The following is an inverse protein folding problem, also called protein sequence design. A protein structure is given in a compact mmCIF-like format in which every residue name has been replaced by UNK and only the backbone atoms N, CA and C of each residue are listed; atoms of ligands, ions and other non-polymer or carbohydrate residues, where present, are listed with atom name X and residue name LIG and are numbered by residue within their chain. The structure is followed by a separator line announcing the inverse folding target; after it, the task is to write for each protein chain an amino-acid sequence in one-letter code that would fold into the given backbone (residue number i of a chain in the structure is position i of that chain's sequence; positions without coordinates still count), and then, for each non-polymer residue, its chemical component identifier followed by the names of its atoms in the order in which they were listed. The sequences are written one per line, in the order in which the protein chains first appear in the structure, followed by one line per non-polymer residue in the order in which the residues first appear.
data_IF_089157022763
#
_entry.id   IF_089157022763
#
_cell.length_a   1.000
_cell.length_b   1.000
_cell.length_c   1.000
_cell.angle_alpha   90.00
_cell.angle_beta   90.00
_cell.angle_gamma   90.00
#
_symmetry.space_group_name_H-M   'P 1'
#
loop_
_entity.id
_entity.type
_entity.pdbx_description
1 polymer ?
#
# COMPACT_ATOMS: atom_id res chain seq x y z
N UNK A 1 39.23 6.95 10.90
CA UNK A 1 38.08 7.61 10.11
C UNK A 1 38.01 6.08 8.84
N UNK A 2 37.22 5.78 9.15
CA UNK A 2 36.53 4.52 7.97
C UNK A 2 35.28 4.39 7.99
N UNK A 3 34.32 5.21 7.12
CA UNK A 3 32.71 5.46 7.06
C UNK A 3 32.46 3.88 6.47
N UNK A 4 31.25 3.31 7.39
CA UNK A 4 31.01 2.50 7.52
C UNK A 4 29.32 3.03 6.46
N UNK A 5 28.72 2.27 5.38
CA UNK A 5 28.06 2.49 4.59
C UNK A 5 26.98 1.76 5.21
N UNK A 6 25.70 2.66 5.92
CA UNK A 6 24.63 2.26 6.55
C UNK A 6 23.85 1.87 4.89
N UNK A 7 23.46 0.83 4.98
CA UNK A 7 22.60 0.43 4.30
C UNK A 7 20.96 1.16 4.51
N UNK A 8 21.08 2.38 4.27
CA UNK A 8 19.87 2.89 4.62
C UNK A 8 18.71 2.27 2.80
N UNK A 9 17.89 2.00 3.44
CA UNK A 9 16.91 1.22 2.01
C UNK A 9 15.72 2.40 2.58
N UNK A 10 15.63 3.61 3.21
CA UNK A 10 14.85 4.63 3.20
C UNK A 10 16.02 5.69 2.90
N UNK A 11 15.56 6.13 1.60
CA UNK A 11 15.88 7.29 0.82
C UNK A 11 15.35 8.55 1.31
N UNK A 12 15.99 8.83 1.69
CA UNK A 12 15.81 10.49 2.64
C UNK A 12 15.94 11.42 1.25
N UNK A 13 14.60 12.27 0.83
CA UNK A 13 14.76 13.85 -0.45
C UNK A 13 14.55 13.44 -1.30
N UNK A 14 12.89 13.69 -1.46
CA UNK A 14 12.48 14.44 -2.84
C UNK A 14 11.23 14.11 -2.43
N UNK A 15 10.06 15.75 -2.01
CA UNK A 15 8.43 15.41 -1.83
C UNK A 15 8.46 15.62 -3.23
N UNK A 16 8.63 14.06 -3.60
CA UNK A 16 7.84 13.01 -4.22
C UNK A 16 6.78 12.49 -3.69
N UNK A 17 5.74 12.99 -3.84
CA UNK A 17 4.21 11.97 -3.46
C UNK A 17 4.65 10.88 -4.08
N UNK A 18 4.59 9.88 -2.98
CA UNK A 18 5.03 8.23 -3.88
C UNK A 18 3.51 8.03 -3.53
N UNK A 19 2.84 7.90 -5.07
CA UNK A 19 2.01 7.62 -5.68
C UNK A 19 1.85 6.44 -5.10
N UNK A 20 0.35 5.83 -4.29
CA UNK A 20 0.19 4.81 -4.15
C UNK A 20 0.29 3.27 -5.68
N UNK A 21 0.73 2.51 -5.17
CA UNK A 21 0.74 1.59 -6.55
C UNK A 21 -0.84 0.97 -6.12
N UNK A 22 -1.52 0.89 -7.24
CA UNK A 22 -2.81 0.69 -8.33
C UNK A 22 -2.56 -1.14 -7.81
N UNK A 23 -3.84 -1.84 -8.15
CA UNK A 23 -3.25 -3.54 -7.83
C UNK A 23 -2.95 -4.37 -8.89
N UNK A 24 -3.11 -3.50 -10.50
CA UNK A 24 -2.32 -4.37 -11.52
C UNK A 24 -0.96 -4.42 -11.61
N UNK A 25 -1.15 -3.12 -10.85
CA UNK A 25 1.06 -2.52 -9.99
C UNK A 25 1.52 -3.97 -9.59
N UNK A 26 0.60 -3.83 -8.42
CA UNK A 26 0.70 -4.71 -7.29
C UNK A 26 0.73 -6.85 -8.16
N UNK A 27 -0.35 -6.65 -8.84
CA UNK A 27 0.06 -8.13 -9.44
C UNK A 27 0.96 -8.36 -10.14
N UNK A 28 1.36 -7.48 -11.08
CA UNK A 28 2.88 -7.09 -11.99
C UNK A 28 4.31 -7.57 -11.01
N UNK A 29 3.95 -6.77 -10.29
CA UNK A 29 5.18 -6.77 -9.25
C UNK A 29 5.31 -8.45 -8.45
N UNK A 30 4.08 -8.91 -8.70
CA UNK A 30 4.30 -10.20 -8.19
C UNK A 30 4.86 -11.34 -9.36
N UNK A 31 4.18 -11.01 -10.72
CA UNK A 31 4.22 -11.74 -12.02
C UNK A 31 6.25 -11.60 -12.19
N UNK A 32 6.50 -10.14 -11.90
CA UNK A 32 7.96 -10.31 -11.93
C UNK A 32 8.81 -10.68 -10.60
N UNK A 33 8.45 -10.88 -9.71
CA UNK A 33 9.23 -11.80 -8.67
C UNK A 33 10.50 -12.81 -8.95
N UNK A 34 9.91 -13.49 -9.70
CA UNK A 34 11.18 -14.61 -10.67
C UNK A 34 12.19 -13.75 -11.23
N UNK A 35 11.88 -13.15 -12.08
CA UNK A 35 12.70 -12.11 -12.58
C UNK A 35 13.90 -11.20 -11.63
N UNK A 36 13.17 -10.61 -11.03
CA UNK A 36 13.38 -9.83 -10.08
C UNK A 36 14.65 -10.77 -8.83
N UNK A 37 14.33 -11.79 -8.63
CA UNK A 37 15.38 -12.42 -7.73
C UNK A 37 16.20 -13.81 -8.61
N UNK A 38 16.26 -13.68 -10.11
CA UNK A 38 17.53 -13.72 -10.13
C UNK A 38 18.33 -12.20 -11.15
N UNK A 39 17.89 -11.36 -10.85
CA UNK A 39 18.87 -10.18 -11.01
C UNK A 39 20.32 -10.02 -10.25
N UNK A 40 20.59 -10.82 -9.06
CA UNK A 40 21.24 -11.23 -8.24
C UNK A 40 22.59 -12.21 -9.07
N UNK A 41 21.52 -13.24 -9.37
CA UNK A 41 22.40 -14.47 -9.77
C UNK A 41 21.03 -14.67 -11.19
N UNK A 42 21.74 -14.67 -12.43
CA UNK A 42 20.93 -15.10 -13.81
C UNK A 42 20.30 -16.47 -13.75
N UNK A 43 21.27 -17.75 -13.70
CA UNK A 43 21.16 -18.99 -13.99
C UNK A 43 20.90 -19.95 -12.56
N UNK A 44 20.42 -18.76 -11.11
CA UNK A 44 20.55 -19.25 -9.59
C UNK A 44 19.09 -20.51 -9.97
N UNK A 45 19.09 -21.36 -9.65
CA UNK A 45 17.60 -22.10 -8.78
C UNK A 45 16.55 -21.67 -8.34
N UNK A 46 15.84 -21.48 -9.14
CA UNK A 46 14.49 -21.10 -8.61
C UNK A 46 13.30 -22.57 -8.73
N UNK A 47 12.78 -22.96 -7.18
CA UNK A 47 12.15 -24.04 -7.50
C UNK A 47 10.56 -23.88 -8.36
N UNK A 48 10.00 -23.71 -9.15
CA UNK A 48 8.85 -23.19 -9.77
C UNK A 48 7.40 -23.85 -8.40
N UNK A 49 7.32 -24.67 -8.31
CA UNK A 49 6.25 -24.83 -7.01
C UNK A 49 6.38 -23.76 -6.01
N UNK A 50 7.94 -23.95 -5.57
CA UNK A 50 7.91 -22.70 -4.37
C UNK A 50 7.95 -20.70 -4.42
N UNK A 51 8.09 -20.68 -6.19
CA UNK A 51 7.96 -19.43 -6.59
C UNK A 51 6.22 -19.52 -6.39
N UNK A 52 5.90 -20.20 -7.12
CA UNK A 52 4.28 -20.27 -7.38
C UNK A 52 3.32 -20.17 -6.08
N UNK A 53 3.94 -20.97 -5.14
CA UNK A 53 3.28 -20.81 -3.57
C UNK A 53 3.31 -19.54 -2.87
N UNK A 54 4.57 -18.88 -3.06
CA UNK A 54 4.46 -17.27 -2.79
C UNK A 54 3.99 -16.28 -3.67
N UNK A 55 3.58 -16.39 -4.45
CA UNK A 55 3.23 -15.71 -5.31
C UNK A 55 2.01 -15.78 -4.93
N UNK A 56 1.41 -17.25 -4.68
CA UNK A 56 0.04 -17.14 -4.52
C UNK A 56 -0.20 -16.64 -3.21
N UNK A 57 0.68 -16.67 -1.96
CA UNK A 57 0.47 -16.21 -0.74
C UNK A 57 0.63 -14.45 -0.49
N UNK A 58 1.65 -13.60 -1.77
CA UNK A 58 0.89 -12.76 -2.34
C UNK A 58 0.02 -12.09 -2.28
N UNK A 59 -0.72 -13.00 -3.79
CA UNK A 59 -2.38 -12.45 -3.88
C UNK A 59 -2.92 -12.66 -3.11
N UNK A 60 -2.85 -13.70 -1.99
CA UNK A 60 -4.10 -13.56 -0.82
C UNK A 60 -3.67 -12.53 0.32
N UNK A 61 -3.24 -11.65 0.10
CA UNK A 61 -2.84 -10.79 0.86
C UNK A 61 -3.05 -9.33 0.53
N UNK A 62 -3.06 -9.17 -0.80
CA UNK A 62 -3.21 -7.60 -1.16
C UNK A 62 -4.48 -6.92 -0.63
N UNK A 63 -4.01 -5.99 -0.57
CA UNK A 63 -4.77 -4.73 0.38
C UNK A 63 -5.59 -5.60 1.81
N UNK A 64 -5.13 -6.45 1.90
CA UNK A 64 -5.23 -6.97 3.42
C UNK A 64 -4.54 -6.95 4.68
N UNK A 65 -3.80 -6.33 4.42
CA UNK A 65 -2.76 -6.22 5.97
C UNK A 65 -2.91 -4.57 6.73
N UNK A 66 -2.73 -4.18 8.05
CA UNK A 66 -3.77 -3.08 8.49
C UNK A 66 -2.29 -2.11 8.23
N UNK A 67 -2.66 -0.39 7.77
CA UNK A 67 -1.78 0.38 8.12
C UNK A 67 -1.03 1.14 9.87
N UNK A 68 -0.72 -0.61 10.10
CA UNK A 68 0.31 -0.17 11.05
C UNK A 68 1.43 -0.70 10.57
N UNK A 69 2.57 0.58 10.76
CA UNK A 69 3.77 -0.12 9.83
C UNK A 69 4.38 -0.95 10.95
N UNK A 70 4.70 -2.47 10.79
CA UNK A 70 5.19 -3.36 11.26
C UNK A 70 6.31 -2.54 12.42
N UNK A 71 5.67 -3.54 13.65
CA UNK A 71 6.55 -3.35 14.60
C UNK A 71 7.92 -2.37 14.70
N UNK A 72 8.63 -1.68 15.15
CA UNK A 72 9.53 -0.71 14.58
C UNK A 72 10.51 -1.83 15.41
N UNK A 73 10.37 -2.58 16.58
CA UNK A 73 11.03 -3.70 17.44
C UNK A 73 11.12 -5.05 16.86
N UNK A 74 9.94 -5.12 15.65
CA UNK A 74 9.64 -6.57 14.93
C UNK A 74 11.13 -6.57 13.78
N UNK A 75 10.95 -5.10 13.10
CA UNK A 75 11.67 -4.73 12.09
C UNK A 75 13.02 -4.22 12.43
N UNK A 76 13.35 -4.08 13.52
CA UNK A 76 14.89 -3.82 14.67
C UNK A 76 15.59 -5.67 14.29
N UNK A 77 14.85 -6.83 15.10
CA UNK A 77 15.03 -7.82 15.30
C UNK A 77 15.14 -8.60 14.08
N UNK A 78 14.71 -8.30 12.67
CA UNK A 78 14.78 -8.85 11.48
C UNK A 78 16.09 -8.60 11.13
N UNK A 79 16.54 -7.20 11.29
CA UNK A 79 17.30 -6.72 10.43
C UNK A 79 18.49 -7.10 11.58
N UNK A 80 18.74 -7.32 12.81
CA UNK A 80 19.93 -7.75 13.48
C UNK A 80 20.17 -9.32 13.31
N UNK A 81 19.02 -10.20 13.26
CA UNK A 81 19.02 -11.27 12.63
C UNK A 81 19.75 -11.68 11.35
N UNK A 82 19.02 -10.85 10.25
CA UNK A 82 20.06 -10.74 8.82
C UNK A 82 21.10 -10.40 9.30
N UNK A 83 21.42 -9.45 9.78
CA UNK A 83 22.95 -8.88 9.85
C UNK A 83 23.90 -9.87 10.67
N UNK A 84 23.54 -10.95 11.34
CA UNK A 84 24.23 -11.79 11.83
C UNK A 84 24.57 -13.01 11.16
N UNK A 85 23.49 -13.26 10.01
CA UNK A 85 23.64 -14.34 9.22
C UNK A 85 24.62 -14.07 7.65
N UNK A 86 24.11 -12.93 7.02
CA UNK A 86 24.45 -12.94 5.75
C UNK A 86 25.88 -13.03 5.69
N UNK A 87 27.30 -12.39 6.54
CA UNK A 87 28.54 -13.02 6.29
C UNK A 87 28.94 -14.88 6.79
N UNK A 88 28.06 -15.46 6.82
CA UNK A 88 28.05 -16.70 7.11
C UNK A 88 28.25 -17.19 5.33
N UNK A 89 29.58 -18.46 5.44
CA UNK A 89 29.98 -18.73 4.26
C UNK A 89 28.39 -19.85 3.31
N UNK A 90 27.45 -21.01 4.26
CA UNK A 90 26.57 -21.16 4.86
C UNK A 90 25.83 -21.26 5.41
N UNK A 91 24.25 -21.50 5.06
CA UNK A 91 23.26 -21.29 6.36
C UNK A 91 23.61 -22.50 7.35
N UNK A 92 23.13 -22.57 8.38
CA UNK A 92 23.31 -23.31 9.65
C UNK A 92 21.79 -23.82 9.67
N UNK A 93 21.03 -25.13 10.21
CA UNK A 93 19.92 -24.87 10.24
C UNK A 93 19.25 -24.06 11.28
N UNK A 94 19.90 -23.63 12.07
CA UNK A 94 19.82 -22.40 13.31
C UNK A 94 19.58 -21.33 12.43
N UNK A 95 20.27 -20.39 11.54
CA UNK A 95 20.06 -19.27 10.65
C UNK A 95 19.10 -19.34 9.89
N UNK A 96 18.71 -20.53 9.61
CA UNK A 96 17.56 -20.60 8.43
C UNK A 96 16.27 -20.91 9.67
N UNK A 97 15.83 -21.22 10.40
CA UNK A 97 14.94 -21.53 11.36
C UNK A 97 14.63 -19.56 12.02
N UNK A 98 15.77 -18.88 12.35
CA UNK A 98 15.88 -17.99 12.88
C UNK A 98 15.44 -16.68 11.64
N UNK A 99 15.81 -16.77 10.70
CA UNK A 99 15.36 -16.06 9.45
C UNK A 99 14.04 -16.42 9.13
N UNK A 100 13.67 -17.74 8.84
CA UNK A 100 12.26 -17.64 8.71
C UNK A 100 11.79 -17.31 9.77
N UNK A 101 11.71 -17.54 11.40
CA UNK A 101 10.64 -16.86 12.51
C UNK A 101 10.71 -15.43 12.29
N UNK A 102 11.75 -15.12 11.93
CA UNK A 102 11.37 -13.59 12.07
C UNK A 102 10.99 -13.05 10.78
N UNK A 103 10.80 -13.38 9.63
CA UNK A 103 9.43 -13.18 8.70
C UNK A 103 8.83 -13.80 9.18
N UNK A 104 7.65 -14.40 9.45
CA UNK A 104 6.78 -14.91 10.21
C UNK A 104 6.50 -13.87 11.28
N UNK A 105 7.43 -13.55 12.22
CA UNK A 105 6.94 -12.30 13.17
C UNK A 105 6.55 -10.96 12.54
N UNK A 106 7.64 -10.80 11.46
CA UNK A 106 7.10 -9.06 10.99
C UNK A 106 5.59 -9.35 10.57
N UNK A 107 5.10 -10.23 9.76
CA UNK A 107 4.22 -10.67 9.20
C UNK A 107 3.04 -10.79 10.03
N UNK A 108 2.99 -11.38 10.67
CA UNK A 108 1.85 -11.68 12.14
C UNK A 108 2.03 -10.12 12.55
N UNK A 109 2.63 -9.31 12.88
CA UNK A 109 2.76 -8.10 13.36
C UNK A 109 1.85 -7.03 12.57
N UNK A 110 1.84 -7.54 11.37
CA UNK A 110 0.84 -6.43 10.01
C UNK A 110 -0.62 -7.28 10.30
N UNK A 111 -1.20 -8.22 11.04
CA UNK A 111 -2.06 -8.56 11.10
C UNK A 111 -2.78 -9.54 9.33
N UNK A 112 -1.66 -9.93 9.06
CA UNK A 112 -1.51 -10.81 7.69
C UNK A 112 -2.95 -11.83 7.85
N UNK A 113 -3.82 -11.57 7.03
CA UNK A 113 -4.52 -13.10 6.88
C UNK A 113 -3.78 -14.58 6.69
N UNK A 114 -4.67 -15.46 6.72
CA UNK A 114 -4.70 -16.78 6.19
C UNK A 114 -5.67 -16.86 5.09
N UNK A 115 -5.54 -17.35 4.39
CA UNK A 115 -4.61 -18.28 3.79
C UNK A 115 -2.98 -17.37 3.45
N UNK A 116 -3.03 -16.38 3.33
CA UNK A 116 -2.13 -15.85 2.73
C UNK A 116 -0.67 -15.91 3.46
N UNK A 117 -0.85 -15.37 5.12
CA UNK A 117 0.56 -15.71 5.92
C UNK A 117 1.06 -17.49 5.50
N UNK A 118 -0.18 -18.34 5.99
CA UNK A 118 0.57 -19.81 6.05
C UNK A 118 1.28 -20.10 4.40
N UNK A 119 0.87 -19.40 3.16
CA UNK A 119 1.58 -19.19 1.99
C UNK A 119 2.83 -18.91 1.45
N UNK A 120 2.78 -18.19 2.51
CA UNK A 120 3.96 -16.90 2.15
C UNK A 120 5.54 -18.00 3.49
N UNK A 121 5.34 -17.75 4.75
CA UNK A 121 6.04 -18.56 5.64
C UNK A 121 6.24 -19.78 4.97
N UNK A 122 5.36 -20.66 4.33
CA UNK A 122 6.16 -21.91 3.74
C UNK A 122 6.48 -21.97 2.83
N UNK A 123 6.54 -21.08 1.57
CA UNK A 123 6.71 -20.91 0.70
C UNK A 123 8.53 -20.62 0.64
N UNK A 124 8.54 -19.10 1.13
CA UNK A 124 9.52 -18.58 1.56
C UNK A 124 10.94 -19.43 2.78
N UNK A 125 10.24 -20.57 3.64
CA UNK A 125 11.09 -21.44 3.89
C UNK A 125 11.60 -22.46 2.85
N UNK A 126 10.88 -22.80 2.42
CA UNK A 126 10.93 -23.31 1.24
C UNK A 126 12.70 -23.24 0.25
N UNK A 127 12.07 -21.48 -0.30
CA UNK A 127 12.70 -21.57 -0.98
C UNK A 127 14.51 -20.78 -0.08
N UNK A 128 14.33 -20.62 0.71
CA UNK A 128 15.78 -20.02 1.79
C UNK A 128 16.32 -21.42 1.68
N UNK A 129 16.28 -22.76 2.10
CA UNK A 129 16.39 -23.78 2.48
C UNK A 129 16.77 -24.72 0.20
N UNK A 130 16.11 -24.34 -0.07
CA UNK A 130 16.72 -24.92 -0.94
C UNK A 130 17.76 -24.47 -2.09
N UNK A 131 17.70 -22.78 -1.85
CA UNK A 131 18.63 -21.92 -2.45
C UNK A 131 19.58 -21.88 -2.01
N UNK A 132 20.20 -22.62 -0.58
CA UNK A 132 20.91 -22.89 0.44
C UNK A 132 21.91 -24.09 -0.09
N UNK A 133 21.22 -25.12 -0.72
CA UNK A 133 21.89 -26.33 -0.98
C UNK A 133 22.61 -26.83 -2.38
N UNK A 134 21.90 -25.24 -3.21
CA UNK A 134 21.67 -25.77 -4.89
C UNK A 134 22.42 -24.01 -5.26
N UNK A 135 23.22 -23.25 -4.63
CA UNK A 135 23.34 -21.89 -5.24
C UNK A 135 25.04 -22.17 -4.85
N UNK A 136 26.05 -20.98 -5.47
CA UNK A 136 27.42 -20.88 -5.36
C UNK A 136 27.83 -19.79 -4.49
N UNK A 137 26.03 -18.85 -3.81
CA UNK A 137 26.36 -17.95 -2.69
C UNK A 137 25.14 -18.12 -2.06
N UNK A 138 25.03 -19.43 -1.11
CA UNK A 138 23.84 -19.77 -0.80
C UNK A 138 23.37 -18.61 0.51
N UNK A 139 23.80 -17.98 1.25
CA UNK A 139 23.44 -17.79 2.07
C UNK A 139 23.01 -15.73 1.88
N UNK A 140 23.94 -15.27 1.00
CA UNK A 140 23.37 -13.99 0.60
C UNK A 140 22.12 -14.31 -0.29
N UNK A 141 22.23 -15.14 -1.24
CA UNK A 141 20.89 -15.24 -1.81
C UNK A 141 19.56 -15.70 -0.97
N UNK A 142 19.58 -16.63 -0.09
CA UNK A 142 18.90 -16.70 0.90
C UNK A 142 18.47 -15.67 1.99
N UNK A 143 19.40 -14.76 1.96
CA UNK A 143 19.01 -13.47 2.55
C UNK A 143 18.27 -12.29 1.97
N UNK A 144 18.60 -12.50 1.00
CA UNK A 144 18.34 -11.46 -0.10
C UNK A 144 16.58 -11.65 -0.77
N UNK A 145 16.33 -13.48 -0.71
CA UNK A 145 15.49 -13.19 -1.31
C UNK A 145 14.36 -13.17 -0.25
N UNK A 146 14.67 -13.73 0.97
CA UNK A 146 13.74 -13.48 2.02
C UNK A 146 13.45 -12.03 2.42
N UNK A 147 14.64 -10.71 2.31
CA UNK A 147 14.30 -9.73 2.26
C UNK A 147 13.74 -9.01 1.13
N UNK A 148 13.87 -9.62 -0.14
CA UNK A 148 12.95 -8.74 -0.74
C UNK A 148 11.46 -9.29 -1.19
N UNK A 149 11.28 -11.27 -0.58
CA UNK A 149 9.56 -11.33 -0.28
C UNK A 149 8.88 -10.66 0.77
N UNK A 150 10.01 -10.32 1.64
CA UNK A 150 9.26 -9.60 2.82
C UNK A 150 8.85 -8.13 2.64
N UNK A 151 9.72 -7.20 2.26
CA UNK A 151 9.62 -6.08 1.47
C UNK A 151 8.46 -6.46 0.26
N UNK A 152 8.15 -6.92 -0.65
CA UNK A 152 6.86 -7.11 -1.19
C UNK A 152 6.14 -7.35 -0.92
N UNK A 153 6.06 -8.01 0.28
CA UNK A 153 4.60 -8.82 1.05
C UNK A 153 4.14 -7.34 1.69
N UNK A 154 4.92 -6.56 2.40
CA UNK A 154 4.40 -5.62 3.06
C UNK A 154 4.06 -4.20 2.25
N UNK A 155 4.49 -4.20 0.94
CA UNK A 155 3.95 -3.26 -0.17
C UNK A 155 3.12 -3.55 -0.60
N UNK A 156 2.93 -5.13 -0.95
CA UNK A 156 1.06 -5.41 -1.75
C UNK A 156 0.38 -5.46 -1.00
N UNK A 157 0.63 -5.96 0.57
CA UNK A 157 -0.73 -6.00 1.09
C UNK A 157 -0.91 -4.46 1.96
N UNK A 158 -0.71 -4.09 2.06
CA UNK A 158 -1.01 -2.15 2.33
C UNK A 158 -2.38 -1.75 1.24
N UNK A 159 -3.32 -1.71 1.97
CA UNK A 159 -4.77 -0.69 0.93
C UNK A 159 -3.97 0.59 0.61
N UNK A 160 -4.74 0.60 -0.23
CA UNK A 160 -4.55 2.46 -0.80
C UNK A 160 -4.64 3.29 0.32
N UNK A 161 -3.11 4.40 0.23
CA UNK A 161 -3.59 5.69 1.39
C UNK A 161 -4.77 6.15 0.90
N UNK A 162 -4.87 6.62 2.19
CA UNK A 162 -6.09 7.74 2.24
C UNK A 162 -5.94 9.06 1.21
N UNK A 163 -6.86 9.45 0.31
CA UNK A 163 -6.83 10.37 -0.16
C UNK A 163 -6.91 11.52 0.44
N UNK A 164 -6.13 13.17 0.44
CA UNK A 164 -6.05 13.83 0.83
C UNK A 164 -7.60 14.61 1.07
N UNK A 165 -7.89 15.60 2.14
CA UNK A 165 -9.19 16.17 1.54
C UNK A 165 -9.44 17.09 0.42
N UNK A 166 -10.40 16.85 -0.48
CA UNK A 166 -10.60 17.20 -1.47
C UNK A 166 -11.10 18.72 -1.19
N UNK A 167 -10.69 20.03 -2.34
CA UNK A 167 -11.17 21.65 -2.08
C UNK A 167 -12.35 21.21 -2.67
N UNK A 168 -13.64 22.31 -2.55
CA UNK A 168 -14.60 22.66 -3.25
C UNK A 168 -14.17 23.74 -4.59
N UNK A 169 -14.64 23.39 -5.47
CA UNK A 169 -14.39 23.94 -7.06
C UNK A 169 -15.04 25.34 -6.53
N UNK A 170 -14.07 26.94 -7.23
CA UNK A 170 -14.16 28.24 -7.13
C UNK A 170 -15.64 27.92 -8.13
N UNK A 171 -16.53 29.02 -7.95
CA UNK A 171 -18.11 28.73 -8.96
C UNK A 171 -19.00 27.92 -8.02
N UNK A 172 -18.69 26.80 -7.25
CA UNK A 172 -19.93 26.15 -6.89
C UNK A 172 -19.64 25.83 -5.26
N UNK A 173 -18.84 27.26 -5.03
CA UNK A 173 -19.12 26.95 -3.05
C UNK A 173 -17.85 28.11 -2.57
N UNK A 174 -17.87 27.75 -1.42
CA UNK A 174 -16.36 28.69 -0.91
C UNK A 174 -16.03 27.54 0.09
N UNK A 175 -14.23 27.61 -0.06
CA UNK A 175 -13.53 27.40 1.18
C UNK A 175 -13.67 27.82 2.24
N UNK A 176 -14.15 27.48 3.38
CA UNK A 176 -13.42 28.25 4.64
C UNK A 176 -12.74 28.36 5.36
N UNK A 177 -12.50 26.98 5.60
CA UNK A 177 -11.08 26.65 5.89
C UNK A 177 -10.22 25.50 5.02
N UNK A 178 -9.14 24.59 5.79
CA UNK A 178 -8.85 23.32 5.14
C UNK A 178 -10.11 21.82 5.27
N UNK A 179 -11.36 22.45 6.06
CA UNK A 179 -11.92 20.80 6.10
C UNK A 179 -13.56 21.47 5.88
N UNK A 180 -14.00 22.60 6.10
CA UNK A 180 -15.00 23.04 5.75
C UNK A 180 -15.71 23.97 4.62
N UNK A 181 -16.69 23.56 3.95
CA UNK A 181 -16.86 24.35 2.79
C UNK A 181 -18.40 24.71 2.91
N UNK A 182 -18.63 26.00 2.04
CA UNK A 182 -20.34 26.34 2.33
C UNK A 182 -20.62 26.30 0.68
N UNK A 183 -22.25 26.13 0.67
CA UNK A 183 -22.49 25.88 -0.81
C UNK A 183 -23.97 26.14 -0.94
N UNK A 184 -24.71 27.37 -1.90
CA UNK A 184 -25.68 27.52 -2.52
C UNK A 184 -25.84 26.56 -3.07
N UNK A 185 -25.54 25.24 -4.01
CA UNK A 185 -25.78 24.59 -4.48
C UNK A 185 -26.24 23.08 -4.12
N UNK A 186 -27.17 22.67 -4.84
CA UNK A 186 -27.64 21.34 -4.26
C UNK A 186 -26.31 20.06 -4.68
N UNK A 187 -25.67 20.50 -5.65
CA UNK A 187 -24.56 19.43 -6.32
C UNK A 187 -23.20 20.41 -6.36
N UNK A 188 -22.21 20.54 -5.68
CA UNK A 188 -21.53 21.03 -5.73
C UNK A 188 -20.38 20.47 -5.91
N UNK A 189 -18.92 21.19 -6.86
CA UNK A 189 -17.97 20.20 -7.24
C UNK A 189 -16.98 20.40 -6.40
N UNK A 190 -16.03 19.10 -6.28
CA UNK A 190 -14.96 18.94 -5.71
C UNK A 190 -13.80 18.69 -6.73
N UNK A 191 -12.44 19.35 -5.94
CA UNK A 191 -11.41 19.04 -6.81
C UNK A 191 -10.47 18.38 -5.84
N UNK A 192 -9.10 17.49 -6.46
CA UNK A 192 -7.87 16.99 -5.79
C UNK A 192 -7.33 16.20 -6.44
N UNK A 193 -6.07 15.56 -6.17
CA UNK A 193 -5.40 14.87 -6.59
C UNK A 193 -5.65 13.25 -5.74
N UNK A 194 -5.29 12.41 -6.74
CA UNK A 194 -4.82 11.30 -6.36
C UNK A 194 -4.05 10.36 -7.55
N UNK A 195 -4.22 9.20 -7.83
CA UNK A 195 -3.01 7.93 -8.14
C UNK A 195 -4.36 7.87 -9.56
N UNK A 196 -3.32 8.26 -11.04
CA UNK A 196 -3.89 8.20 -12.38
C UNK A 196 -4.56 6.67 -12.24
N UNK A 197 -5.96 6.49 -12.97
CA UNK A 197 -6.48 5.02 -13.27
C UNK A 197 -7.27 4.89 -12.30
N UNK A 198 -7.57 5.32 -10.80
CA UNK A 198 -8.72 5.00 -9.36
C UNK A 198 -9.60 6.03 -9.32
N UNK A 199 -10.39 5.54 -9.37
CA UNK A 199 -12.11 6.30 -9.14
C UNK A 199 -12.00 6.48 -7.12
N UNK A 200 -12.09 8.15 -7.18
CA UNK A 200 -12.53 8.48 -5.80
C UNK A 200 -13.72 8.14 -5.60
N UNK A 201 -14.29 8.12 -4.69
CA UNK A 201 -15.69 7.90 -4.13
C UNK A 201 -15.86 9.37 -2.98
N UNK A 202 -17.03 9.50 -3.31
CA UNK A 202 -17.51 10.95 -1.82
C UNK A 202 -18.46 9.91 -1.08
N UNK A 203 -18.43 9.77 -0.24
CA UNK A 203 -19.37 9.17 1.20
C UNK A 203 -19.41 10.09 2.02
N UNK A 204 -21.43 9.80 2.22
CA UNK A 204 -21.69 10.78 3.19
C UNK A 204 -21.39 9.87 5.17
N UNK A 205 -20.64 10.09 5.24
CA UNK A 205 -20.64 9.86 6.92
C UNK A 205 -21.26 9.13 7.51
N UNK A 206 -22.32 9.97 7.71
CA UNK A 206 -23.57 9.52 8.43
C UNK A 206 -24.73 8.30 7.64
N UNK A 207 -24.66 8.07 6.88
CA UNK A 207 -25.49 7.03 5.71
C UNK A 207 -24.70 6.03 5.50
N UNK A 208 -23.21 6.33 4.87
CA UNK A 208 -22.63 5.49 4.02
C UNK A 208 -22.82 5.54 2.95
N UNK A 209 -23.57 6.12 2.23
CA UNK A 209 -23.73 6.22 1.24
C UNK A 209 -22.84 6.80 0.46
N UNK A 210 -22.53 6.37 -1.03
CA UNK A 210 -21.60 6.95 -2.06
C UNK A 210 -22.62 8.22 -2.42
N UNK A 211 -22.30 9.35 -2.51
CA UNK A 211 -22.88 10.84 -3.30
C UNK A 211 -22.23 11.47 -4.28
N UNK A 212 -21.23 10.60 -5.01
CA UNK A 212 -20.64 11.28 -5.85
C UNK A 212 -19.13 10.68 -6.19
N UNK A 213 -18.53 10.26 -7.24
CA UNK A 213 -17.90 9.74 -7.90
C UNK A 213 -16.60 10.40 -9.20
N UNK A 214 -15.35 10.46 -9.10
CA UNK A 214 -14.78 10.87 -10.53
C UNK A 214 -13.38 10.09 -10.56
N UNK A 215 -12.86 9.98 -11.92
CA UNK A 215 -11.89 9.42 -12.48
C UNK A 215 -10.84 9.91 -12.04
N UNK A 216 -9.67 9.83 -11.53
CA UNK A 216 -8.74 10.20 -11.55
C UNK A 216 -7.47 10.11 -13.27
N UNK A 217 -7.51 11.67 -13.49
CA UNK A 217 -6.77 12.09 -14.93
C UNK A 217 -5.42 11.91 -14.79
N UNK A 218 -4.88 11.68 -16.23
CA UNK A 218 -3.59 11.30 -16.59
C UNK A 218 -2.58 12.51 -15.51
N UNK A 219 -3.08 13.88 -15.42
CA UNK A 219 -2.59 14.74 -15.05
C UNK A 219 -2.09 14.84 -13.21
N UNK A 220 -3.02 13.78 -12.84
CA UNK A 220 -3.41 13.30 -11.32
C UNK A 220 -4.39 14.10 -10.42
N UNK A 221 -5.19 14.43 -11.40
CA UNK A 221 -5.88 15.54 -10.46
C UNK A 221 -7.86 14.83 -11.13
N UNK A 222 -8.54 15.03 -10.13
CA UNK A 222 -9.97 14.55 -10.41
C UNK A 222 -10.64 16.04 -9.89
N UNK A 223 -11.62 15.94 -10.68
CA UNK A 223 -13.16 16.74 -10.34
C UNK A 223 -14.10 15.82 -10.19
N UNK A 224 -15.01 16.11 -8.96
CA UNK A 224 -15.52 14.99 -8.04
C UNK A 224 -16.84 16.11 -8.42
N UNK A 225 -18.17 15.23 -8.72
CA UNK A 225 -19.38 16.43 -8.94
C UNK A 225 -20.62 15.11 -8.25
N UNK A 226 -20.90 16.18 -6.83
CA UNK A 226 -21.79 15.41 -6.20
C UNK A 226 -23.24 14.68 -7.52
N UNK A 227 -23.42 13.84 -7.96
CA UNK A 227 -24.38 13.09 -8.26
C UNK A 227 -25.88 12.88 -7.20
N UNK A 228 -25.91 12.82 -6.43
CA UNK A 228 -27.20 12.63 -5.37
C UNK A 228 -27.43 13.87 -4.48
N UNK A 229 -28.35 15.04 -4.81
CA UNK A 229 -28.76 16.11 -4.83
C UNK A 229 -29.07 16.45 -3.13
N UNK A 230 -28.03 17.08 -2.48
CA UNK A 230 -27.92 17.51 -1.32
C UNK A 230 -28.84 18.52 -0.50
N UNK A 231 -29.71 18.29 0.68
CA UNK A 231 -30.69 19.24 0.61
C UNK A 231 -30.26 20.33 1.77
N UNK A 232 -30.58 21.46 1.82
CA UNK A 232 -30.16 22.33 2.78
C UNK A 232 -29.84 21.87 3.82
N UNK A 233 -28.64 21.88 4.52
CA UNK A 233 -28.46 20.98 5.64
C UNK A 233 -26.76 20.99 5.98
N UNK A 234 -26.30 20.24 7.33
CA UNK A 234 -24.63 20.22 7.68
C UNK A 234 -24.64 18.59 7.03
N UNK A 235 -23.62 18.24 6.15
CA UNK A 235 -22.59 17.11 5.70
C UNK A 235 -21.61 16.92 6.53
N UNK A 236 -21.44 15.81 6.88
CA UNK A 236 -20.09 15.32 7.13
C UNK A 236 -19.78 13.92 6.36
N UNK A 237 -18.68 14.53 5.60
CA UNK A 237 -18.23 13.70 4.12
C UNK A 237 -16.57 13.28 4.36
N UNK A 238 -16.54 12.40 3.86
CA UNK A 238 -14.99 11.73 3.47
C UNK A 238 -14.75 11.48 1.95
N UNK A 239 -13.62 11.01 1.32
CA UNK A 239 -13.58 10.64 0.05
C UNK A 239 -12.18 9.22 0.28
N UNK A 240 -12.77 8.40 -0.51
CA UNK A 240 -11.74 7.31 -0.60
C UNK A 240 -11.73 6.76 -2.00
N UNK A 241 -10.21 6.32 -1.92
CA UNK A 241 -9.89 5.60 -3.88
C UNK A 241 -10.47 4.01 -3.84
N UNK A 242 -10.27 3.85 -5.33
CA UNK A 242 -11.30 2.69 -5.48
C UNK A 242 -10.31 2.31 -6.86
N UNK A 243 -9.55 1.26 -6.70
CA UNK A 243 -8.32 1.07 -8.04
C UNK A 243 -9.28 0.16 -9.09
N UNK A 244 -8.77 -0.24 -10.25
CA UNK A 244 -9.28 -0.22 -11.28
C UNK A 244 -10.06 -1.74 -11.23
N UNK A 245 -10.06 -2.29 -10.20
CA UNK A 245 -10.38 -3.70 -10.10
C UNK A 245 -11.39 -3.94 -8.98
N UNK A 246 -11.62 -2.62 -8.07
CA UNK A 246 -12.64 -2.20 -7.16
C UNK A 246 -11.93 -2.32 -5.87
N UNK A 247 -10.74 -2.59 -5.63
CA UNK A 247 -10.42 -2.83 -4.26
C UNK A 247 -10.62 -1.34 -3.37
N UNK A 248 -11.22 -0.82 -2.00
CA UNK A 248 -11.27 0.48 -1.66
C UNK A 248 -9.77 0.53 -0.61
N UNK A 249 -9.60 1.95 -0.94
CA UNK A 249 -8.45 2.00 -0.01
C UNK A 249 -8.88 2.79 1.65
N UNK A 250 -8.35 3.20 2.32
CA UNK A 250 -8.40 4.06 3.47
C UNK A 250 -9.15 5.50 2.95
N UNK A 251 -10.34 5.46 3.94
CA UNK A 251 -10.98 7.23 3.67
C UNK A 251 -10.19 8.03 4.18
N UNK A 252 -10.34 9.61 3.43
CA UNK A 252 -9.77 10.48 3.95
C UNK A 252 -9.93 11.04 5.27
N UNK A 253 -9.63 12.03 6.21
CA UNK A 253 -10.09 12.55 7.22
C UNK A 253 -11.33 13.40 6.76
N UNK A 254 -12.43 13.27 7.67
CA UNK A 254 -13.26 13.71 7.46
C UNK A 254 -13.74 14.99 7.69
N UNK A 255 -14.54 15.81 6.61
CA UNK A 255 -14.44 16.92 5.89
C UNK A 255 -16.13 17.62 6.32
N UNK A 256 -16.02 18.92 6.42
CA UNK A 256 -17.57 19.36 6.51
C UNK A 256 -18.18 19.90 5.33
N UNK A 257 -20.03 19.87 5.36
CA UNK A 257 -20.12 20.63 3.89
C UNK A 257 -21.24 21.13 4.44
N UNK A 258 -21.74 22.65 4.50
CA UNK A 258 -22.79 23.27 4.55
C UNK A 258 -23.89 24.00 3.58
N UNK A 259 -24.73 23.51 3.22
CA UNK A 259 -25.43 23.50 2.09
C UNK A 259 -26.19 24.94 2.49
N UNK A 260 -26.20 25.73 1.93
CA UNK A 260 -27.66 26.53 2.58
C UNK A 260 -28.45 27.18 1.73
N UNK A 261 -29.76 27.67 1.78
CA UNK A 261 -30.59 28.21 0.80
C UNK A 261 -29.56 29.45 -0.21
N UNK A 262 -30.35 29.24 -1.30
CA UNK A 262 -29.32 30.36 -2.53
C UNK A 262 -30.20 31.59 -2.00
N UNK A 263 -29.33 32.81 -2.19
CA UNK A 263 -29.35 34.23 -2.10
C UNK A 263 -30.29 34.63 -2.87
N UNK A 264 -31.47 34.88 -2.21
CA UNK A 264 -32.37 35.16 -3.50
C UNK A 264 -31.74 36.35 -4.00
N UNK A 265 -31.92 36.92 -4.74
CA UNK A 265 -32.03 38.36 -5.37
C UNK A 265 -33.31 38.97 -5.08
N UNK A 266 -33.13 40.14 -4.48
CA UNK A 266 -34.59 41.01 -4.73
C UNK A 266 -35.27 41.24 -5.79
N UNK A 267 -36.38 41.06 -6.29
CA UNK A 267 -37.30 41.38 -7.09
C UNK A 267 -37.15 43.15 -8.04
#
# INVERSE_FOLDING_TARGET
ATTGSSFSLLGSGTTTQTLPITFAQKELRIQKMPTNLRALQPDRFLPPMTINQIQLGLNQIINQIQPTPPNDRVLTNYNLAMRNIVHNTSLSTADVLMLNHMFSTVMISTDTPNPGLTNLVSGVNKLVSQVDTASIMPTFLATNDNAYTLQLALVLGQQLPAPRTPTITKGTGHQVNKRVAITPLYAPVYTGSYVYGTTIQMVNVATGAVIGTAIVGKNGEYALHITTPLAVGKYHLAVRAVDEVGHVGHASRVFGLQVVPPKKHGA
#
